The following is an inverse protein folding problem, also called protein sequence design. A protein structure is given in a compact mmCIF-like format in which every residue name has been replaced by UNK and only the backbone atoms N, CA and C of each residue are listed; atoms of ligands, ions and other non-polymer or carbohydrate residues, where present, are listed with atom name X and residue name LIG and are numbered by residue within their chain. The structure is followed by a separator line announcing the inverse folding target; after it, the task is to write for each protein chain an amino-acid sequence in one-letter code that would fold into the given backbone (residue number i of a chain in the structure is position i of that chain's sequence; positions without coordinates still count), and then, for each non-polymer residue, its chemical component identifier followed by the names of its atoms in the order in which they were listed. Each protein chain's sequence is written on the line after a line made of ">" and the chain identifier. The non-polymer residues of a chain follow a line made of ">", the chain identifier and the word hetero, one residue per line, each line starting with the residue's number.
data_IF_324579671912
#
_entry.id   IF_324579671912
#
_cell.length_a   1.000
_cell.length_b   1.000
_cell.length_c   1.000
_cell.angle_alpha   90.00
_cell.angle_beta   90.00
_cell.angle_gamma   90.00
#
_symmetry.space_group_name_H-M   'P 1'
#
loop_
_entity.id
_entity.type
_entity.pdbx_description
1 polymer ?
#
# COMPACT_ATOMS: atom_id res chain seq x y z
N UNK A 1 -29.09 -54.87 -24.19
CA UNK A 1 -27.68 -53.78 -23.89
C UNK A 1 -27.78 -52.61 -24.55
N UNK A 2 -28.48 -51.81 -24.76
CA UNK A 2 -28.46 -50.07 -25.62
C UNK A 2 -28.97 -49.34 -25.02
N UNK A 3 -29.48 -49.12 -23.90
CA UNK A 3 -30.30 -47.82 -23.60
C UNK A 3 -28.83 -47.18 -22.42
N UNK A 4 -28.26 -47.88 -21.97
CA UNK A 4 -27.25 -46.97 -20.57
C UNK A 4 -26.41 -46.00 -21.00
N UNK A 5 -25.70 -46.10 -22.33
CA UNK A 5 -24.50 -45.45 -22.48
C UNK A 5 -24.72 -44.41 -22.83
N UNK A 6 -26.05 -43.72 -23.54
CA UNK A 6 -26.44 -42.51 -24.07
C UNK A 6 -27.08 -41.61 -22.81
N UNK A 7 -27.07 -41.70 -21.36
CA UNK A 7 -27.62 -41.09 -20.33
C UNK A 7 -26.45 -40.41 -19.90
N UNK A 8 -24.89 -41.85 -19.92
CA UNK A 8 -24.07 -40.92 -19.07
C UNK A 8 -23.39 -40.49 -19.84
N UNK A 9 -23.05 -39.96 -21.61
CA UNK A 9 -22.44 -39.49 -22.45
C UNK A 9 -23.36 -37.64 -22.19
N UNK A 10 -24.73 -37.99 -22.04
CA UNK A 10 -25.37 -36.70 -22.13
C UNK A 10 -25.06 -35.94 -20.26
N UNK A 11 -25.44 -36.68 -19.43
CA UNK A 11 -24.37 -36.29 -18.37
C UNK A 11 -23.20 -35.82 -18.04
N UNK A 12 -22.53 -36.41 -18.83
CA UNK A 12 -20.86 -35.56 -18.84
C UNK A 12 -20.67 -34.77 -19.88
N UNK A 13 -21.59 -34.65 -21.14
CA UNK A 13 -21.91 -33.19 -21.25
C UNK A 13 -22.22 -32.28 -20.54
N UNK A 14 -23.14 -32.29 -19.98
CA UNK A 14 -23.94 -31.49 -19.43
C UNK A 14 -22.92 -30.62 -17.86
N UNK A 15 -22.02 -32.00 -17.78
CA UNK A 15 -20.90 -31.29 -16.82
C UNK A 15 -20.18 -30.51 -17.20
N UNK A 16 -19.83 -30.17 -18.32
CA UNK A 16 -18.49 -29.83 -18.96
C UNK A 16 -19.25 -28.38 -19.55
N UNK A 17 -20.28 -28.11 -19.23
CA UNK A 17 -20.64 -27.25 -20.08
C UNK A 17 -21.27 -26.15 -19.10
N UNK A 18 -20.97 -25.84 -17.53
CA UNK A 18 -20.62 -25.11 -16.70
C UNK A 18 -19.57 -24.64 -16.16
N UNK A 19 -18.49 -24.93 -16.81
CA UNK A 19 -16.89 -24.44 -16.08
C UNK A 19 -16.14 -23.20 -17.35
N UNK A 20 -16.94 -23.05 -18.13
CA UNK A 20 -16.96 -21.25 -18.92
C UNK A 20 -16.31 -20.18 -17.55
N UNK A 21 -15.30 -19.69 -18.07
CA UNK A 21 -15.02 -18.88 -17.07
C UNK A 21 -16.34 -17.39 -17.23
N UNK A 22 -17.15 -16.97 -16.84
CA UNK A 22 -18.06 -15.77 -16.75
C UNK A 22 -17.11 -14.91 -17.41
N UNK A 23 -17.88 -14.36 -18.63
CA UNK A 23 -17.04 -12.92 -19.08
C UNK A 23 -16.61 -11.65 -17.70
N UNK A 24 -15.85 -10.98 -18.08
CA UNK A 24 -15.97 -9.92 -17.06
C UNK A 24 -16.56 -8.65 -18.15
N UNK A 25 -17.66 -8.50 -17.44
CA UNK A 25 -18.58 -7.49 -18.54
C UNK A 25 -18.20 -6.17 -18.26
N UNK A 26 -17.39 -5.75 -16.67
CA UNK A 26 -16.90 -4.16 -16.70
C UNK A 26 -15.93 -3.76 -17.04
N UNK A 27 -14.94 -5.03 -17.44
CA UNK A 27 -13.19 -4.41 -17.93
C UNK A 27 -13.87 -3.63 -19.48
N UNK A 28 -13.09 -2.58 -18.77
CA UNK A 28 -13.21 -1.67 -20.17
C UNK A 28 -12.33 -0.09 -20.02
N UNK A 29 -11.70 0.30 -21.28
CA UNK A 29 -10.41 0.99 -20.98
C UNK A 29 -9.95 0.67 -19.97
N UNK A 30 -9.07 -0.47 -19.15
CA UNK A 30 -8.72 -0.99 -18.70
C UNK A 30 -7.04 -2.15 -19.40
N UNK A 31 -6.26 -1.17 -19.49
CA UNK A 31 -5.32 -2.32 -20.26
C UNK A 31 -4.73 -2.96 -18.88
N UNK A 32 -3.62 -4.47 -19.12
CA UNK A 32 -3.05 -4.86 -18.55
C UNK A 32 -1.68 -4.08 -17.76
N UNK A 33 -0.85 -3.75 -18.67
CA UNK A 33 -0.03 -2.91 -17.87
C UNK A 33 -0.62 -2.17 -16.63
N UNK A 34 -1.58 -1.75 -16.38
CA UNK A 34 -2.37 -0.41 -15.60
C UNK A 34 -3.01 -1.38 -14.61
N UNK A 35 -2.98 -2.44 -14.90
CA UNK A 35 -3.59 -3.57 -14.13
C UNK A 35 -2.47 -4.20 -13.52
N UNK A 36 -1.41 -4.81 -13.95
CA UNK A 36 -0.31 -5.33 -13.20
C UNK A 36 0.54 -4.25 -12.35
N UNK A 37 0.63 -2.92 -12.41
CA UNK A 37 1.08 -2.30 -12.08
C UNK A 37 0.02 -1.81 -10.64
N UNK A 38 -1.14 -1.47 -10.69
CA UNK A 38 -1.82 -1.73 -9.28
C UNK A 38 -1.59 -2.94 -8.49
N UNK A 39 -1.19 -4.18 -9.01
CA UNK A 39 -1.17 -5.11 -8.33
C UNK A 39 0.11 -5.30 -7.75
N UNK A 40 0.95 -4.41 -8.26
CA UNK A 40 2.56 -3.65 -7.27
C UNK A 40 2.27 -2.51 -6.49
N UNK A 41 1.52 -2.01 -6.60
CA UNK A 41 1.43 -0.90 -5.48
C UNK A 41 0.62 -1.03 -4.60
N UNK A 42 -0.63 -1.92 -4.57
CA UNK A 42 -0.51 -2.83 -3.83
C UNK A 42 0.12 -3.50 -2.71
N UNK A 43 0.75 -4.32 -3.07
CA UNK A 43 2.18 -4.85 -2.67
C UNK A 43 3.47 -3.76 -1.61
N UNK A 44 2.95 -2.63 -2.68
CA UNK A 44 4.04 -1.35 -2.12
C UNK A 44 3.52 -1.06 -0.40
N UNK A 45 2.15 -0.68 -0.75
CA UNK A 45 1.71 0.14 0.36
C UNK A 45 1.24 -1.03 1.53
N UNK A 46 0.85 -2.13 1.10
CA UNK A 46 0.94 -3.43 2.32
C UNK A 46 2.36 -3.68 2.76
N UNK A 47 3.63 -3.55 1.91
CA UNK A 47 5.06 -3.70 2.78
C UNK A 47 5.31 -1.95 3.32
N UNK A 48 4.94 -1.23 2.64
CA UNK A 48 4.96 0.11 3.84
C UNK A 48 4.54 -0.64 5.37
N UNK A 49 2.99 -0.23 4.74
CA UNK A 49 2.04 -0.91 6.52
C UNK A 49 2.96 -1.83 6.98
N UNK A 50 3.96 -2.61 6.70
CA UNK A 50 4.49 -3.88 7.70
C UNK A 50 6.01 -3.10 8.19
N UNK A 51 6.30 -2.05 7.59
CA UNK A 51 7.62 -1.71 8.09
C UNK A 51 7.17 -0.27 9.07
N UNK A 52 6.35 0.19 8.88
CA UNK A 52 5.18 1.30 9.87
C UNK A 52 5.16 0.48 10.90
N UNK A 53 4.77 -0.26 10.85
CA UNK A 53 4.10 -1.76 12.37
C UNK A 53 5.47 -2.07 12.87
N UNK A 54 6.72 -2.24 12.65
CA UNK A 54 8.03 -2.65 12.62
C UNK A 54 8.66 -1.74 13.25
N UNK A 55 8.61 -0.04 12.66
CA UNK A 55 8.92 1.19 13.36
C UNK A 55 7.88 1.60 14.93
N UNK A 56 6.41 1.10 14.78
CA UNK A 56 5.70 1.59 16.02
C UNK A 56 6.47 0.39 17.41
N UNK A 57 6.54 -1.16 16.83
CA UNK A 57 7.10 -2.21 17.94
C UNK A 57 8.25 -1.42 17.96
N UNK A 58 9.04 -0.88 17.64
CA UNK A 58 10.42 -0.55 18.17
C UNK A 58 9.98 0.74 19.11
N UNK A 59 9.40 1.82 19.21
CA UNK A 59 9.41 2.44 19.78
C UNK A 59 8.47 2.24 20.77
N UNK A 60 7.75 1.17 21.08
CA UNK A 60 6.99 0.48 22.39
C UNK A 60 8.15 -0.14 22.85
N UNK A 61 9.44 -0.71 22.68
CA UNK A 61 10.16 -1.29 23.53
C UNK A 61 10.77 -0.48 24.93
N UNK A 62 10.65 -0.91 25.92
CA UNK A 62 11.31 -0.34 27.25
C UNK A 62 12.21 -0.24 27.68
N UNK A 63 13.06 -0.18 26.47
CA UNK A 63 14.66 0.56 26.73
C UNK A 63 14.35 1.56 25.40
N UNK A 64 13.91 2.10 24.50
CA UNK A 64 13.04 3.35 24.08
C UNK A 64 12.07 4.05 24.58
N UNK A 65 10.98 3.78 24.84
CA UNK A 65 9.96 4.24 25.79
C UNK A 65 9.38 5.05 24.83
N UNK A 66 9.20 5.83 23.57
CA UNK A 66 9.12 6.97 22.88
C UNK A 66 7.42 6.86 22.07
N UNK A 67 6.67 7.12 23.49
CA UNK A 67 5.23 6.53 23.30
C UNK A 67 4.17 7.47 22.20
N UNK A 68 4.61 8.25 21.60
CA UNK A 68 3.84 9.44 20.35
C UNK A 68 4.20 9.10 19.01
N UNK A 69 6.16 8.48 18.85
CA UNK A 69 6.32 7.86 17.70
C UNK A 69 5.90 6.43 17.70
N UNK A 70 5.32 5.76 18.76
CA UNK A 70 4.71 4.48 18.86
C UNK A 70 3.16 4.35 18.22
N UNK A 71 2.92 5.63 18.70
CA UNK A 71 1.49 6.14 18.22
C UNK A 71 1.28 6.52 16.52
N UNK A 72 2.34 6.97 16.65
CA UNK A 72 2.48 7.48 15.46
C UNK A 72 2.56 6.61 14.29
N UNK A 73 3.69 5.80 14.23
CA UNK A 73 3.69 4.58 13.36
C UNK A 73 3.10 3.94 13.18
N UNK A 74 1.97 3.45 14.36
CA UNK A 74 1.15 2.50 14.59
C UNK A 74 -0.27 3.72 13.60
N UNK A 75 -0.01 4.47 13.39
CA UNK A 75 -1.19 5.05 12.96
C UNK A 75 -1.02 5.09 10.83
N UNK A 76 0.40 5.75 10.80
CA UNK A 76 0.71 5.04 9.68
C UNK A 76 0.67 3.83 8.66
N UNK A 77 1.18 2.87 9.69
CA UNK A 77 1.07 1.03 9.05
C UNK A 77 -0.92 1.01 8.87
N UNK A 78 -1.16 1.77 9.95
CA UNK A 78 -3.29 1.24 9.79
C UNK A 78 -3.43 2.26 8.12
N UNK A 79 -3.01 3.48 7.92
CA UNK A 79 -3.87 4.00 6.63
C UNK A 79 -2.89 3.34 5.40
N UNK A 80 -1.62 2.87 5.49
CA UNK A 80 -1.07 2.18 4.41
C UNK A 80 -2.16 0.93 3.92
N UNK A 81 -2.21 0.38 5.20
CA UNK A 81 -3.29 -0.32 4.83
C UNK A 81 -4.78 -0.20 4.35
N UNK A 82 -4.60 1.13 4.88
CA UNK A 82 -6.69 1.62 4.04
C UNK A 82 -6.03 1.70 2.73
N UNK A 83 -4.89 2.41 2.08
CA UNK A 83 -4.22 2.89 0.86
C UNK A 83 -4.36 1.14 0.00
N UNK A 84 -3.36 0.35 0.07
CA UNK A 84 -3.78 -0.71 0.22
C UNK A 84 -4.89 -1.24 -0.36
N UNK A 85 -5.60 -1.07 0.72
CA UNK A 85 -7.50 -1.62 0.32
C UNK A 85 -7.63 -1.03 -0.71
N UNK A 86 -8.05 0.36 -0.87
CA UNK A 86 -8.70 1.39 -1.77
C UNK A 86 -7.91 0.56 -3.01
N UNK A 87 -7.02 0.62 -3.44
CA UNK A 87 -6.48 -0.01 -4.58
C UNK A 87 -7.15 -1.22 -5.01
N UNK A 88 -7.42 -2.22 -4.17
CA UNK A 88 -7.66 -3.55 -4.09
C UNK A 88 -9.23 -3.56 -4.48
N UNK A 89 -9.98 -2.48 -3.89
CA UNK A 89 -11.24 -2.19 -4.41
C UNK A 89 -11.35 -1.67 -6.24
N UNK A 90 -10.31 -0.78 -6.22
CA UNK A 90 -10.40 0.53 -7.29
C UNK A 90 -9.99 -0.77 -8.26
N UNK A 91 -9.38 -2.31 -7.97
CA UNK A 91 -8.48 -3.02 -9.48
C UNK A 91 -10.01 -3.83 -9.62
N UNK A 92 -11.03 -4.16 -8.59
CA UNK A 92 -12.16 -5.01 -8.57
C UNK A 92 -13.09 -4.35 -9.27
N UNK A 93 -13.01 -2.80 -9.00
CA UNK A 93 -13.87 -2.19 -9.37
C UNK A 93 -13.83 -1.97 -11.03
N UNK A 94 -12.77 -1.90 -11.91
CA UNK A 94 -12.37 -2.13 -12.75
C UNK A 94 -12.02 -2.98 -13.93
N UNK A 95 -12.63 -4.22 -13.11
CA UNK A 95 -12.43 -5.75 -13.74
C UNK A 95 -10.88 -5.78 -13.69
N UNK A 96 -10.33 -5.41 -13.19
CA UNK A 96 -8.62 -6.24 -13.02
C UNK A 96 -9.00 -7.32 -11.97
N UNK A 97 -7.76 -8.39 -11.81
CA UNK A 97 -7.69 -9.24 -11.29
C UNK A 97 -6.77 -8.98 -9.93
N UNK A 98 -6.74 -9.09 -8.62
CA UNK A 98 -5.66 -8.80 -7.49
C UNK A 98 -5.15 -10.19 -7.55
N UNK A 99 -3.48 -9.90 -7.71
CA UNK A 99 -2.73 -10.90 -7.66
C UNK A 99 -1.75 -10.52 -5.89
N UNK A 100 -1.80 -11.03 -5.22
CA UNK A 100 -1.19 -11.09 -3.59
C UNK A 100 0.00 -11.37 -4.19
N UNK A 101 0.93 -10.53 -3.94
CA UNK A 101 2.84 -11.18 -3.35
C UNK A 101 3.37 -10.99 -2.09
N UNK A 102 4.10 -11.72 -1.85
CA UNK A 102 5.24 -11.71 -0.48
C UNK A 102 5.40 -10.03 -0.32
N UNK A 103 4.89 -9.98 1.17
CA UNK A 103 5.53 -8.67 1.71
C UNK A 103 6.72 -9.42 2.51
N UNK A 104 8.07 -8.30 1.62
CA UNK A 104 9.07 -8.93 2.20
C UNK A 104 9.32 -8.26 3.57
N UNK A 105 10.39 -9.34 4.31
CA UNK A 105 10.05 -8.06 5.89
C UNK A 105 10.90 -7.03 5.53
N UNK A 106 10.75 -6.23 6.12
CA UNK A 106 11.98 -4.79 6.49
C UNK A 106 13.11 -5.01 6.87
N UNK A 107 14.21 -4.44 5.93
CA UNK A 107 15.71 -4.28 6.17
C UNK A 107 15.96 -4.14 7.30
N UNK A 108 15.41 -3.27 8.12
CA UNK A 108 16.09 -2.51 9.66
C UNK A 108 14.62 -2.81 10.70
N UNK A 109 14.60 -3.17 11.55
CA UNK A 109 13.58 -3.44 12.52
C UNK A 109 14.69 -2.73 13.92
N UNK A 110 15.44 -2.10 14.30
CA UNK A 110 15.78 -1.42 14.96
C UNK A 110 16.54 -0.18 14.42
N UNK A 111 16.18 1.05 15.08
CA UNK A 111 16.26 2.61 14.50
C UNK A 111 17.72 2.77 15.81
N UNK A 112 17.98 3.81 15.94
CA UNK A 112 19.46 4.17 16.73
C UNK A 112 18.58 5.65 17.63
N UNK A 113 17.89 6.46 16.76
CA UNK A 113 17.22 7.89 17.10
C UNK A 113 15.52 7.90 16.60
N UNK A 114 15.14 8.88 16.88
CA UNK A 114 13.68 9.18 16.47
C UNK A 114 14.24 9.79 15.04
N UNK A 115 14.87 10.63 14.59
CA UNK A 115 15.79 11.23 12.98
C UNK A 115 16.07 10.26 12.44
N UNK A 116 16.93 9.03 12.66
CA UNK A 116 16.92 7.88 11.62
C UNK A 116 15.87 7.12 11.15
N UNK A 117 14.95 7.19 12.41
CA UNK A 117 13.31 6.74 11.71
C UNK A 117 12.47 7.55 10.64
N UNK A 118 12.66 8.31 11.24
CA UNK A 118 11.79 9.65 10.19
C UNK A 118 12.86 10.15 8.89
N UNK A 119 13.95 9.37 8.65
CA UNK A 119 14.70 9.89 7.94
C UNK A 119 14.51 8.37 7.00
N UNK A 120 13.85 7.53 7.47
CA UNK A 120 13.77 5.87 7.13
C UNK A 120 12.47 6.34 5.98
N UNK A 121 11.48 6.48 6.74
CA UNK A 121 10.27 7.05 6.39
C UNK A 121 9.76 7.76 5.68
N UNK A 122 10.32 9.06 5.38
CA UNK A 122 10.54 9.86 4.12
C UNK A 122 10.92 9.20 2.89
N UNK A 123 12.47 8.55 2.74
CA UNK A 123 12.68 7.72 2.17
C UNK A 123 11.58 6.29 1.32
N UNK A 124 10.68 5.81 2.62
CA UNK A 124 9.93 4.94 2.20
C UNK A 124 8.74 5.76 1.32
N UNK A 125 8.44 6.90 2.25
CA UNK A 125 7.86 7.18 1.42
C UNK A 125 7.59 8.58 -0.11
N UNK A 126 8.66 8.53 -0.38
CA UNK A 126 9.69 8.99 -1.84
C UNK A 126 9.13 7.80 -2.81
N UNK A 127 9.42 6.59 -2.34
CA UNK A 127 9.57 5.43 -3.24
C UNK A 127 8.08 4.88 -3.40
N UNK A 128 7.24 5.18 -2.54
CA UNK A 128 6.09 5.32 -2.88
C UNK A 128 5.17 6.19 -3.79
N UNK A 129 5.48 7.29 -3.87
CA UNK A 129 5.39 8.48 -4.29
C UNK A 129 6.07 8.06 -6.04
N UNK A 130 7.03 7.74 -5.88
CA UNK A 130 7.87 7.18 -7.22
C UNK A 130 7.18 6.62 -8.02
N UNK A 131 6.48 5.25 -7.21
CA UNK A 131 5.60 4.23 -7.91
C UNK A 131 4.27 4.53 -8.41
N UNK A 132 3.83 5.60 -7.71
CA UNK A 132 2.42 6.42 -8.30
C UNK A 132 2.56 7.35 -9.06
N UNK A 133 3.87 7.87 -9.35
CA UNK A 133 3.91 8.90 -10.71
C UNK A 133 4.36 7.78 -11.78
N UNK A 134 5.12 6.81 -11.90
CA UNK A 134 4.89 5.62 -12.75
C UNK A 134 3.73 4.80 -13.29
N UNK A 135 2.98 4.74 -12.41
CA UNK A 135 1.23 3.85 -12.52
C UNK A 135 0.64 5.21 -13.32
N UNK A 136 0.82 6.66 -12.98
CA UNK A 136 0.17 7.45 -13.64
C UNK A 136 0.71 8.03 -14.92
N UNK A 137 2.04 8.03 -14.89
CA UNK A 137 2.62 7.89 -16.30
C UNK A 137 2.04 6.79 -17.60
N UNK A 138 2.08 5.33 -16.68
CA UNK A 138 1.15 4.19 -17.29
C UNK A 138 -0.28 4.34 -17.60
N UNK A 139 -0.74 5.11 -16.57
CA UNK A 139 -2.70 5.31 -17.37
C UNK A 139 -2.57 6.73 -18.69
N UNK A 140 -1.70 7.66 -18.42
CA UNK A 140 -1.86 8.79 -19.03
C UNK A 140 -1.30 8.12 -20.49
N UNK A 141 -0.22 6.75 -20.76
CA UNK A 141 0.52 6.68 -22.08
C UNK A 141 -0.90 5.70 -22.65
N UNK A 142 -1.57 4.75 -21.59
CA UNK A 142 -2.59 4.02 -21.85
C UNK A 142 -4.38 4.91 -22.18
N UNK A 143 -4.25 6.09 -22.33
CA UNK A 143 -5.37 6.94 -22.25
C UNK A 143 -6.51 6.54 -21.05
N UNK A 144 -6.08 6.06 -20.08
CA UNK A 144 -7.15 5.74 -19.16
C UNK A 144 -7.18 6.84 -17.84
N UNK A 145 -8.34 7.81 -18.08
CA UNK A 145 -8.45 9.41 -17.68
C UNK A 145 -8.98 9.12 -16.37
N UNK A 146 -10.04 7.80 -16.20
CA UNK A 146 -10.31 7.41 -14.86
C UNK A 146 -9.33 6.96 -14.08
N UNK A 147 -8.28 6.52 -14.22
CA UNK A 147 -6.92 5.97 -13.59
C UNK A 147 -6.46 6.92 -13.05
N UNK A 148 -6.28 8.01 -14.08
CA UNK A 148 -5.16 9.23 -13.68
C UNK A 148 -5.88 9.57 -12.95
N UNK A 149 -7.67 10.24 -12.90
CA UNK A 149 -8.29 10.81 -11.93
C UNK A 149 -7.99 10.62 -10.32
N UNK A 150 -8.26 8.87 -10.61
CA UNK A 150 -8.43 8.49 -9.01
C UNK A 150 -7.06 8.38 -8.08
N UNK A 151 -5.76 8.51 -9.29
CA UNK A 151 -4.66 8.51 -8.50
C UNK A 151 -4.43 10.01 -8.15
N UNK A 152 -5.06 11.24 -8.76
CA UNK A 152 -4.71 12.47 -8.43
C UNK A 152 -5.53 12.87 -7.34
N UNK A 153 -7.17 12.39 -7.31
CA UNK A 153 -7.84 12.64 -6.15
C UNK A 153 -7.66 11.88 -4.85
N UNK A 154 -7.06 10.48 -5.13
CA UNK A 154 -6.76 9.95 -3.60
C UNK A 154 -5.40 9.38 -2.89
N UNK A 155 -4.39 10.05 -3.82
CA UNK A 155 -3.26 9.61 -3.23
C UNK A 155 -1.63 10.75 -3.84
N UNK A 156 -1.60 11.27 -4.90
CA UNK A 156 -0.62 12.15 -5.60
C UNK A 156 -0.78 13.21 -4.37
N UNK A 157 -1.80 14.20 -3.76
CA UNK A 157 -2.11 15.26 -2.85
C UNK A 157 -1.53 14.84 -1.53
N UNK A 158 -2.01 13.82 -1.06
CA UNK A 158 -1.51 13.01 0.49
C UNK A 158 0.17 12.61 0.21
N UNK A 159 0.49 11.97 -0.60
CA UNK A 159 2.22 11.46 -0.34
C UNK A 159 2.82 12.89 -0.48
N UNK A 160 2.49 14.03 -1.66
CA UNK A 160 3.07 15.26 -1.00
C UNK A 160 3.00 16.26 0.49
N UNK A 161 2.44 15.71 0.89
CA UNK A 161 1.70 16.58 2.35
C UNK A 161 2.18 15.45 3.04
N UNK A 162 2.40 14.45 3.00
CA UNK A 162 3.29 13.29 3.81
C UNK A 162 4.53 14.05 3.78
N UNK A 163 5.73 14.21 2.77
CA UNK A 163 6.93 14.18 2.01
C UNK A 163 7.25 15.54 3.67
N UNK A 164 5.97 16.44 3.12
CA UNK A 164 5.94 17.95 4.00
C UNK A 164 6.18 17.37 5.03
N UNK A 165 5.33 16.75 5.81
CA UNK A 165 5.71 16.04 7.21
C UNK A 165 6.67 16.03 7.74
N UNK A 166 6.79 14.88 6.83
CA UNK A 166 8.32 14.18 7.69
C UNK A 166 9.58 14.75 7.18
N UNK A 167 9.66 15.92 6.38
CA UNK A 167 10.71 17.05 6.16
C UNK A 167 10.68 17.97 7.35
N UNK A 168 9.29 18.42 7.92
CA UNK A 168 9.13 18.62 9.16
C UNK A 168 9.72 18.52 10.17
N UNK A 169 9.33 17.50 10.38
CA UNK A 169 9.87 16.53 11.26
C UNK A 169 11.40 15.98 11.75
N UNK A 170 12.00 16.13 10.56
CA UNK A 170 13.27 15.45 10.53
C UNK A 170 13.93 16.79 10.49
N UNK A 171 13.70 18.26 10.36
CA UNK A 171 14.04 19.55 10.50
C UNK A 171 13.95 19.80 11.89
N UNK A 172 12.69 19.77 12.92
CA UNK A 172 12.56 19.27 14.26
C UNK A 172 13.61 18.84 15.00
N UNK A 173 13.82 17.58 14.53
CA UNK A 173 14.76 16.47 15.36
C UNK A 173 15.94 16.94 15.33
N UNK A 174 16.10 17.62 13.89
CA UNK A 174 17.64 17.83 13.82
C UNK A 174 18.06 19.32 15.18
N UNK A 175 16.76 20.09 14.73
CA UNK A 175 16.71 21.39 15.46
C UNK A 175 17.31 21.40 17.07
N UNK A 176 16.61 20.46 17.80
CA UNK A 176 16.03 19.74 19.38
C UNK A 176 17.35 18.86 19.93
N UNK A 177 17.47 18.25 18.81
CA UNK A 177 18.77 16.88 18.73
C UNK A 177 18.53 15.77 19.73
N UNK A 178 19.53 14.92 20.57
CA UNK A 178 19.47 14.04 21.05
C UNK A 178 18.68 14.08 22.02
N UNK A 179 17.56 13.30 22.87
CA UNK A 179 17.75 13.06 24.41
C UNK A 179 16.68 13.84 25.11
N UNK A 180 16.52 14.94 25.78
CA UNK A 180 15.76 15.59 25.67
C UNK A 180 14.61 16.50 25.08
N UNK A 181 15.69 16.39 23.48
CA UNK A 181 14.93 17.56 22.32
C UNK A 181 14.03 16.58 22.10
N UNK A 182 14.84 15.39 21.37
CA UNK A 182 13.74 13.98 21.05
C UNK A 182 12.52 13.65 21.90
N UNK A 183 12.64 13.58 23.34
CA UNK A 183 11.54 13.45 24.78
C UNK A 183 10.41 14.35 24.10
N UNK A 184 11.18 15.32 23.92
CA UNK A 184 10.21 17.07 24.16
C UNK A 184 9.12 16.82 22.89
N UNK A 185 9.82 16.65 21.47
CA UNK A 185 9.43 16.32 20.73
C UNK A 185 8.43 14.96 20.21
N UNK A 186 8.62 14.05 21.18
CA UNK A 186 7.44 12.83 21.08
C UNK A 186 6.62 13.12 21.91
N UNK A 187 6.86 14.41 23.22
CA UNK A 187 5.34 14.77 23.86
C UNK A 187 4.53 15.57 23.61
N UNK A 188 5.08 16.67 22.74
CA UNK A 188 4.69 17.69 21.49
C UNK A 188 4.02 17.58 20.33
N UNK A 189 4.80 17.35 19.52
CA UNK A 189 4.56 17.20 18.16
C UNK A 189 3.62 15.70 17.73
N UNK A 190 4.10 14.67 18.55
CA UNK A 190 3.26 13.16 17.89
C UNK A 190 2.30 12.72 19.02
N UNK A 191 1.43 13.72 19.69
CA UNK A 191 0.55 13.56 20.94
C UNK A 191 -0.91 13.26 20.40
N UNK A 192 -1.39 12.75 19.01
CA UNK A 192 -2.76 12.85 18.84
C UNK A 192 -2.98 10.89 19.05
#
# INVERSE_FOLDING_TARGET
>A
MSMDKKNETQQQQSFVATNQPRENLVRFNYHEDNEGLINRQINLELYASYVYMAMAHHFDRTNVALKGHQKFFEKMSKEENEHANKFMEYQNKRGGTIVLLDIKKPPQQSWSSSLEAHEMALQLEKDVYQALLELHASAIKHNDPHLSDFLEEEFLDEQVESIHQYVTYITNLRRVGPGLGEYIFDKEELQE
#
